data_IF_717317287986
#
_entry.id   IF_717317287986
#
_cell.length_a   1.000
_cell.length_b   1.000
_cell.length_c   1.000
_cell.angle_alpha   90.00
_cell.angle_beta   90.00
_cell.angle_gamma   90.00
#
_symmetry.space_group_name_H-M   'P 1'
#
loop_
_entity.id
_entity.type
_entity.pdbx_description
1 polymer ?
#
# COMPACT_ATOMS: atom_id res chain seq x y z
N UNK A 1 -2.31 8.83 37.48
CA UNK A 1 -1.51 8.13 38.95
C UNK A 1 -0.55 9.17 38.94
N UNK A 2 0.17 9.34 40.10
CA UNK A 2 1.44 10.16 40.47
C UNK A 2 2.54 9.48 39.31
N UNK A 3 2.95 10.94 38.30
CA UNK A 3 4.03 10.29 37.29
C UNK A 3 5.04 10.50 38.19
N UNK A 4 6.51 10.28 38.22
CA UNK A 4 7.61 10.20 39.15
C UNK A 4 8.42 10.99 38.28
N UNK A 5 8.28 11.47 37.13
CA UNK A 5 9.32 12.62 36.59
C UNK A 5 8.40 13.59 36.06
N UNK A 6 8.72 14.83 35.52
CA UNK A 6 8.21 15.90 34.62
C UNK A 6 7.48 15.00 33.56
N UNK A 7 6.20 15.49 33.41
CA UNK A 7 5.69 15.23 31.96
C UNK A 7 4.59 16.07 31.34
N UNK A 8 4.33 15.81 30.09
CA UNK A 8 3.70 17.12 29.30
C UNK A 8 2.76 16.38 29.32
N UNK A 9 1.27 16.71 29.08
CA UNK A 9 0.17 16.09 29.05
C UNK A 9 -0.26 16.87 27.90
N UNK A 10 -0.70 15.88 26.75
CA UNK A 10 -1.31 16.16 25.64
C UNK A 10 -2.85 15.49 25.24
N UNK A 11 -4.01 15.67 24.76
CA UNK A 11 -4.85 15.24 23.69
C UNK A 11 -4.79 14.14 23.56
N UNK A 12 -3.81 13.72 22.73
CA UNK A 12 -3.01 12.67 21.70
C UNK A 12 -1.84 12.78 22.38
N UNK A 13 -1.48 11.88 23.44
CA UNK A 13 -0.14 11.72 23.46
C UNK A 13 0.76 10.86 22.26
N UNK A 14 0.33 10.11 21.66
CA UNK A 14 0.65 9.58 20.52
C UNK A 14 1.25 10.26 19.37
N UNK A 15 0.21 11.20 19.08
CA UNK A 15 0.80 12.44 18.26
C UNK A 15 1.62 13.45 18.39
N UNK A 16 1.47 13.57 20.21
CA UNK A 16 2.67 14.73 20.57
C UNK A 16 3.50 14.17 20.52
N UNK A 17 3.93 12.62 20.90
CA UNK A 17 5.57 11.88 20.65
C UNK A 17 6.39 12.12 19.70
N UNK A 18 5.27 11.47 18.10
CA UNK A 18 5.57 11.50 16.82
C UNK A 18 6.08 12.98 16.30
N UNK A 19 5.40 14.38 16.97
CA UNK A 19 5.82 15.79 16.58
C UNK A 19 7.03 16.05 17.31
N UNK A 20 7.29 15.12 18.34
CA UNK A 20 8.22 15.51 19.78
C UNK A 20 9.48 14.82 18.96
N UNK A 21 9.34 13.42 18.60
CA UNK A 21 10.13 12.19 17.72
C UNK A 21 11.12 13.24 17.03
N UNK A 22 10.10 13.89 15.67
CA UNK A 22 10.55 14.65 14.71
C UNK A 22 11.65 15.44 15.17
N UNK A 23 11.72 16.45 16.11
CA UNK A 23 13.07 16.87 16.89
C UNK A 23 14.20 16.68 17.20
N UNK A 24 14.26 15.27 17.31
CA UNK A 24 15.25 14.23 17.59
C UNK A 24 15.94 13.42 16.28
N UNK A 25 15.53 13.79 15.64
CA UNK A 25 15.73 13.18 14.07
C UNK A 25 17.34 13.07 13.96
N UNK A 26 17.62 12.27 14.07
CA UNK A 26 19.90 12.81 13.69
C UNK A 26 20.01 12.63 11.93
N UNK A 27 18.94 12.39 11.49
CA UNK A 27 19.43 12.67 9.70
C UNK A 27 19.76 13.40 9.40
N UNK A 28 21.19 13.73 9.04
CA UNK A 28 21.31 15.11 8.10
C UNK A 28 20.42 15.31 7.03
N UNK A 29 20.34 16.04 7.25
CA UNK A 29 19.70 16.97 5.65
C UNK A 29 20.45 16.74 4.85
N UNK A 30 20.01 16.89 3.55
CA UNK A 30 20.68 16.48 2.16
C UNK A 30 21.40 18.14 2.08
N UNK A 31 22.64 17.86 1.14
CA UNK A 31 23.39 19.11 1.22
C UNK A 31 22.16 19.30 -0.79
N UNK A 32 22.16 20.35 -1.32
CA UNK A 32 21.56 20.43 -2.57
C UNK A 32 22.95 20.37 -3.55
N UNK A 33 22.65 20.15 -4.93
CA UNK A 33 23.68 19.34 -5.78
C UNK A 33 23.74 18.21 -6.19
N UNK A 34 24.09 18.17 -7.34
CA UNK A 34 24.31 16.79 -8.61
C UNK A 34 25.35 16.08 -8.34
N UNK A 35 25.41 14.99 -8.06
CA UNK A 35 26.66 13.99 -7.96
C UNK A 35 27.41 13.66 -9.20
N UNK A 36 28.62 13.93 -9.13
CA UNK A 36 29.00 13.79 -10.97
C UNK A 36 28.79 12.54 -11.47
N UNK A 37 28.74 11.66 -10.84
CA UNK A 37 28.21 10.35 -11.75
C UNK A 37 26.71 9.82 -11.97
N UNK A 38 26.23 10.94 -11.69
CA UNK A 38 24.18 11.03 -11.68
C UNK A 38 24.68 11.85 -14.01
N UNK A 39 23.15 10.63 -13.98
CA UNK A 39 23.22 10.71 -15.91
C UNK A 39 21.89 11.33 -15.84
N UNK A 40 21.72 12.46 -16.08
CA UNK A 40 19.87 13.65 -15.98
C UNK A 40 20.11 13.38 -17.78
N UNK A 41 19.14 13.57 -18.09
CA UNK A 41 18.85 13.60 -19.81
C UNK A 41 18.68 15.32 -19.38
N UNK A 42 18.77 15.93 -21.01
CA UNK A 42 19.03 17.57 -21.23
C UNK A 42 17.68 18.02 -21.18
N UNK A 43 16.91 16.86 -21.64
CA UNK A 43 15.43 18.20 -21.34
C UNK A 43 14.74 17.53 -19.84
N UNK A 44 15.20 16.92 -18.93
CA UNK A 44 14.99 16.96 -18.01
C UNK A 44 14.91 18.53 -16.70
N UNK A 45 13.86 18.81 -16.31
CA UNK A 45 13.85 20.21 -15.32
C UNK A 45 13.89 19.88 -14.12
N UNK A 46 15.39 20.41 -13.35
CA UNK A 46 15.39 20.29 -12.28
C UNK A 46 15.52 21.53 -11.37
N UNK A 47 14.28 21.53 -10.38
CA UNK A 47 13.88 22.50 -9.27
C UNK A 47 15.39 23.18 -8.71
N UNK A 48 14.84 24.29 -8.06
CA UNK A 48 16.08 25.01 -6.99
C UNK A 48 16.03 23.69 -5.61
N UNK A 49 17.48 23.78 -4.88
CA UNK A 49 17.67 23.26 -3.69
C UNK A 49 17.30 21.48 -3.58
N UNK A 50 17.84 20.67 -4.99
CA UNK A 50 17.81 19.53 -5.20
C UNK A 50 19.32 18.46 -4.76
N UNK A 51 18.79 17.29 -4.06
CA UNK A 51 19.74 16.98 -3.98
C UNK A 51 19.78 15.36 -4.72
N UNK A 52 20.44 15.19 -5.55
CA UNK A 52 20.84 13.98 -6.79
C UNK A 52 21.68 13.50 -6.23
N UNK A 53 21.72 11.84 -5.60
CA UNK A 53 23.15 11.41 -5.51
C UNK A 53 23.66 10.80 -6.54
N UNK A 54 24.98 9.52 -6.23
CA UNK A 54 25.46 8.95 -7.32
C UNK A 54 24.74 7.97 -7.75
N UNK A 55 25.07 7.72 -9.28
CA UNK A 55 24.31 6.75 -9.99
C UNK A 55 23.00 7.04 -10.08
N UNK A 56 22.15 8.18 -9.70
CA UNK A 56 21.23 8.34 -9.90
C UNK A 56 20.48 8.44 -11.60
N UNK A 57 19.49 7.92 -12.22
CA UNK A 57 19.81 8.30 -13.97
C UNK A 57 17.93 9.10 -13.96
N UNK A 58 17.81 10.13 -14.59
CA UNK A 58 16.78 10.51 -14.91
C UNK A 58 16.86 10.63 -16.48
N UNK A 59 15.48 10.36 -16.90
CA UNK A 59 15.08 10.01 -18.63
C UNK A 59 14.96 11.46 -19.05
N UNK A 60 14.46 11.47 -19.92
CA UNK A 60 13.66 12.63 -21.32
C UNK A 60 12.48 13.17 -20.37
N UNK A 61 11.76 14.43 -20.53
CA UNK A 61 10.92 15.04 -20.72
C UNK A 61 10.70 15.10 -18.25
N UNK A 62 11.61 14.48 -17.74
CA UNK A 62 11.03 15.06 -16.61
C UNK A 62 11.19 16.27 -15.96
N UNK A 63 10.29 16.01 -15.12
CA UNK A 63 10.15 17.61 -13.90
C UNK A 63 10.11 16.74 -12.44
N UNK A 64 11.23 17.59 -11.61
CA UNK A 64 11.89 17.53 -10.39
C UNK A 64 11.75 18.74 -9.72
N UNK A 65 10.33 18.71 -8.68
CA UNK A 65 10.53 20.19 -8.30
C UNK A 65 11.48 20.25 -6.77
N UNK A 66 11.10 21.73 -6.37
CA UNK A 66 11.84 22.27 -5.50
C UNK A 66 12.04 21.40 -4.23
N UNK A 67 13.64 21.42 -3.55
CA UNK A 67 13.60 21.07 -2.72
C UNK A 67 13.56 19.31 -2.52
N UNK A 68 13.76 18.64 -3.91
CA UNK A 68 14.16 17.38 -3.89
C UNK A 68 15.13 16.57 -3.35
N UNK A 69 14.84 15.08 -2.67
CA UNK A 69 16.37 14.49 -2.61
C UNK A 69 15.76 13.06 -3.50
N UNK A 70 17.17 13.13 -4.65
CA UNK A 70 16.68 11.54 -4.82
C UNK A 70 18.25 11.02 -4.32
N UNK A 71 17.95 9.75 -3.60
CA UNK A 71 19.31 8.95 -3.29
C UNK A 71 19.71 8.30 -4.22
N UNK A 72 21.33 7.89 -4.02
CA UNK A 72 22.13 6.89 -4.67
C UNK A 72 21.06 5.50 -5.60
N UNK A 73 21.73 5.46 -6.71
CA UNK A 73 20.99 4.19 -7.81
C UNK A 73 19.31 4.33 -7.95
N UNK A 74 18.77 5.15 -7.95
CA UNK A 74 17.19 5.63 -7.94
C UNK A 74 16.93 6.01 -9.48
N UNK A 75 16.88 4.96 -10.39
CA UNK A 75 16.16 5.50 -11.64
C UNK A 75 14.93 6.09 -11.85
N UNK A 76 14.92 6.90 -12.24
CA UNK A 76 13.57 7.74 -12.69
C UNK A 76 13.26 7.74 -14.27
N UNK A 77 12.52 6.97 -14.81
CA UNK A 77 12.27 6.90 -16.22
C UNK A 77 11.50 7.74 -16.82
N UNK A 78 11.72 8.44 -17.90
CA UNK A 78 10.86 9.40 -19.09
C UNK A 78 9.75 9.96 -18.79
N UNK A 79 9.28 11.26 -18.92
CA UNK A 79 8.23 12.18 -18.39
C UNK A 79 7.36 11.65 -16.98
N UNK A 80 8.54 11.25 -16.07
CA UNK A 80 8.13 11.65 -14.90
C UNK A 80 8.41 12.92 -14.29
N UNK A 81 7.07 13.15 -13.30
CA UNK A 81 6.99 14.15 -12.55
C UNK A 81 7.00 14.52 -10.95
N UNK A 82 8.21 14.92 -10.64
CA UNK A 82 7.63 14.72 -9.10
C UNK A 82 7.55 16.35 -8.30
N UNK A 83 6.64 16.75 -7.55
CA UNK A 83 6.01 17.76 -6.96
C UNK A 83 7.47 18.03 -5.71
N UNK A 84 7.22 19.10 -5.08
CA UNK A 84 8.39 19.72 -4.11
C UNK A 84 8.40 19.47 -2.91
N UNK A 85 9.40 18.93 -2.32
CA UNK A 85 10.51 18.34 -1.15
C UNK A 85 10.14 16.86 -0.87
N UNK A 86 10.10 16.05 -2.55
CA UNK A 86 9.92 14.63 -2.60
C UNK A 86 11.76 14.16 -2.03
N UNK A 87 11.24 12.81 -1.12
CA UNK A 87 12.13 12.22 -0.83
C UNK A 87 11.94 11.05 -1.04
N UNK A 88 13.34 10.36 -2.94
CA UNK A 88 13.23 9.31 -3.15
C UNK A 88 14.95 8.18 -2.16
N UNK A 89 14.20 7.32 -1.50
CA UNK A 89 15.70 6.36 -1.44
C UNK A 89 15.96 5.82 -2.57
N UNK A 90 17.39 5.07 -1.67
CA UNK A 90 18.57 4.70 -2.83
C UNK A 90 17.30 3.26 -3.41
N UNK A 91 17.92 3.16 -4.31
CA UNK A 91 17.29 1.97 -5.38
C UNK A 91 15.79 2.24 -5.65
N UNK A 92 15.30 3.45 -5.58
CA UNK A 92 13.70 3.42 -6.07
C UNK A 92 13.54 3.44 -7.51
N UNK A 93 12.62 2.72 -8.26
CA UNK A 93 12.53 2.93 -9.50
C UNK A 93 11.11 3.64 -10.04
N UNK A 94 11.20 4.32 -10.37
CA UNK A 94 9.99 5.39 -11.17
C UNK A 94 9.85 4.63 -12.23
N UNK A 95 8.50 3.83 -12.91
CA UNK A 95 8.41 3.50 -14.24
C UNK A 95 8.04 5.10 -15.09
N UNK A 96 7.96 4.61 -16.52
CA UNK A 96 7.80 6.07 -17.36
C UNK A 96 5.93 6.82 -17.10
N UNK A 97 6.08 8.15 -17.23
CA UNK A 97 4.96 9.26 -16.94
C UNK A 97 5.01 9.09 -15.61
N UNK A 98 5.33 8.37 -14.32
CA UNK A 98 4.68 8.31 -12.92
C UNK A 98 4.79 10.27 -12.34
N UNK A 99 3.60 10.11 -11.62
CA UNK A 99 3.55 11.54 -10.99
C UNK A 99 3.26 11.38 -9.97
N UNK A 100 4.12 11.98 -8.70
CA UNK A 100 4.66 12.03 -7.60
C UNK A 100 3.83 13.69 -7.29
N UNK A 101 2.89 13.88 -6.11
CA UNK A 101 2.86 14.99 -5.55
C UNK A 101 3.49 15.78 -4.94
N UNK A 102 3.74 16.28 -3.85
CA UNK A 102 4.55 17.05 -3.10
C UNK A 102 4.74 16.27 -1.80
N UNK A 103 6.18 16.57 -1.47
CA UNK A 103 6.47 15.48 -0.17
C UNK A 103 5.91 14.60 -0.02
N UNK A 104 6.01 14.24 -1.15
CA UNK A 104 5.84 11.96 -0.97
C UNK A 104 7.22 11.73 -0.63
N UNK A 105 6.92 10.42 0.11
CA UNK A 105 8.73 9.72 0.66
C UNK A 105 8.58 8.62 0.35
N UNK A 106 9.38 7.84 -0.72
CA UNK A 106 9.69 6.58 -1.22
C UNK A 106 10.93 5.90 -0.80
N UNK A 107 10.85 4.65 -0.02
CA UNK A 107 11.71 4.16 0.57
C UNK A 107 12.42 2.90 -0.19
N UNK A 108 13.63 2.40 0.29
CA UNK A 108 14.95 1.99 -0.87
C UNK A 108 14.00 0.55 -1.37
N UNK A 109 14.49 0.49 -2.72
CA UNK A 109 13.74 -0.57 -3.27
C UNK A 109 12.48 -0.65 -3.55
N UNK A 110 11.92 0.00 -3.61
CA UNK A 110 10.12 0.32 -4.10
C UNK A 110 10.23 0.95 -5.51
N UNK A 111 9.31 -0.01 -6.32
CA UNK A 111 8.94 0.05 -7.43
C UNK A 111 7.30 0.51 -7.90
N UNK A 112 7.61 1.87 -8.27
CA UNK A 112 6.00 2.67 -8.79
C UNK A 112 6.49 2.69 -10.28
N UNK A 113 5.38 2.40 -11.11
CA UNK A 113 4.69 2.64 -12.21
C UNK A 113 5.26 0.84 -13.23
N UNK A 114 5.69 -0.02 -12.38
CA UNK A 114 6.22 -1.26 -13.26
C UNK A 114 4.02 -1.84 -13.94
N UNK A 115 4.45 -2.80 -14.89
CA UNK A 115 3.09 -3.14 -15.57
C UNK A 115 2.50 -4.36 -14.49
N UNK A 116 1.45 -3.87 -14.64
CA UNK A 116 0.41 -4.66 -13.66
C UNK A 116 0.52 -6.15 -14.30
N UNK A 117 -0.25 -6.98 -13.32
CA UNK A 117 -0.24 -8.48 -13.90
C UNK A 117 -1.71 -8.55 -15.23
N UNK A 118 -1.86 -7.63 -16.23
CA UNK A 118 -2.04 -8.36 -17.41
C UNK A 118 -2.31 -9.47 -18.59
N UNK A 119 -3.05 -10.43 -17.94
CA UNK A 119 -2.72 -11.60 -19.59
C UNK A 119 -4.01 -12.21 -19.75
N UNK A 120 -4.03 -12.87 -21.28
CA UNK A 120 -5.24 -13.31 -21.54
C UNK A 120 -4.24 -14.08 -22.57
N UNK A 121 -5.41 -15.66 -21.86
CA UNK A 121 -4.72 -16.96 -22.27
C UNK A 121 -5.38 -17.15 -23.79
N UNK A 122 -4.82 -17.55 -24.64
CA UNK A 122 -4.99 -17.46 -25.84
C UNK A 122 -5.42 -19.12 -26.75
N UNK A 123 -5.37 -19.76 -26.13
CA UNK A 123 -5.86 -21.34 -25.79
C UNK A 123 -4.86 -22.34 -25.69
N UNK A 124 -3.38 -21.69 -25.69
CA UNK A 124 -2.72 -22.61 -25.77
C UNK A 124 -1.50 -21.78 -25.02
N UNK A 125 -0.97 -20.60 -25.11
CA UNK A 125 -0.36 -19.59 -24.51
C UNK A 125 -1.00 -18.54 -23.88
N UNK A 126 -0.30 -17.69 -23.05
CA UNK A 126 -0.24 -16.39 -22.72
C UNK A 126 0.02 -15.51 -23.21
N UNK A 127 -1.00 -14.34 -23.97
CA UNK A 127 -0.83 -13.02 -24.35
C UNK A 127 -0.77 -12.03 -23.10
N UNK A 128 0.09 -10.80 -23.16
CA UNK A 128 0.85 -10.16 -22.49
C UNK A 128 -0.52 -8.83 -22.86
N UNK A 129 -0.99 -8.34 -21.96
CA UNK A 129 -2.27 -7.63 -22.12
C UNK A 129 -0.92 -5.51 -22.07
N UNK A 130 -0.74 -5.34 -22.82
CA UNK A 130 0.16 -3.66 -22.67
C UNK A 130 -0.55 -3.19 -21.44
N UNK A 131 0.23 -2.33 -20.75
CA UNK A 131 0.07 -1.58 -19.86
C UNK A 131 0.50 -0.31 -19.57
N UNK A 132 -0.64 0.95 -20.24
CA UNK A 132 -0.56 2.19 -21.15
C UNK A 132 -1.18 2.86 -20.10
N UNK A 133 -1.79 2.86 -18.65
CA UNK A 133 -1.78 3.84 -17.82
C UNK A 133 -0.53 4.08 -16.89
N UNK A 134 -0.90 5.16 -16.32
CA UNK A 134 0.46 5.47 -15.24
C UNK A 134 0.30 5.17 -13.91
N UNK A 135 0.91 5.70 -13.02
CA UNK A 135 0.63 5.72 -11.46
C UNK A 135 0.14 7.65 -11.05
N UNK A 136 -0.44 7.71 -10.13
CA UNK A 136 -0.43 9.00 -9.51
C UNK A 136 -0.49 9.03 -8.32
N UNK A 137 0.86 9.53 -7.42
CA UNK A 137 0.62 9.58 -6.13
C UNK A 137 0.40 11.23 -5.63
N UNK A 138 -0.53 11.22 -4.90
CA UNK A 138 -1.19 12.70 -4.14
C UNK A 138 -0.13 13.28 -3.41
N UNK A 139 -0.32 14.36 -2.31
CA UNK A 139 0.49 14.69 -1.87
C UNK A 139 0.91 14.06 -0.30
N UNK A 140 1.94 14.16 0.30
CA UNK A 140 2.39 13.77 1.75
C UNK A 140 2.44 12.03 2.02
N UNK A 141 2.17 11.38 0.69
CA UNK A 141 2.22 10.24 0.53
C UNK A 141 3.96 9.51 0.86
N UNK A 142 3.41 8.42 2.02
CA UNK A 142 4.69 7.88 2.03
C UNK A 142 4.66 5.96 1.69
N UNK A 143 5.32 5.76 1.09
CA UNK A 143 5.50 4.26 -0.18
C UNK A 143 6.53 3.43 0.98
N UNK A 144 6.66 2.57 1.38
CA UNK A 144 7.58 1.25 2.05
C UNK A 144 8.24 0.89 1.28
N UNK A 145 9.49 0.20 1.97
CA UNK A 145 10.43 -0.56 1.41
C UNK A 145 10.15 -1.59 0.64
N UNK A 146 10.54 -1.49 -0.76
CA UNK A 146 9.95 -3.07 -1.85
C UNK A 146 8.97 -3.03 -1.73
N UNK A 147 7.96 -2.23 -1.60
CA UNK A 147 6.40 -1.86 -2.33
C UNK A 147 6.21 -1.96 -3.35
N UNK A 148 5.55 -2.53 -3.99
CA UNK A 148 5.42 -2.29 -5.75
C UNK A 148 4.02 -1.43 -6.19
N UNK A 149 3.94 -0.62 -6.47
CA UNK A 149 2.47 0.22 -7.55
C UNK A 149 2.74 0.11 -8.30
N UNK A 150 1.70 -1.10 -9.11
CA UNK A 150 1.42 -1.45 -10.56
C UNK A 150 0.82 -0.28 -11.41
N UNK A 151 1.48 0.73 -12.59
CA UNK A 151 0.27 0.93 -13.38
C UNK A 151 -0.77 0.74 -13.96
N UNK A 152 -1.40 1.72 -14.54
CA UNK A 152 -3.29 1.20 -14.67
C UNK A 152 -2.92 0.29 -16.19
N UNK A 153 -3.79 -0.10 -16.68
CA UNK A 153 -4.07 -0.84 -17.92
C UNK A 153 -4.30 -0.23 -18.69
N UNK A 154 -5.39 0.85 -18.98
CA UNK A 154 -6.22 1.82 -19.65
C UNK A 154 -5.86 2.86 -18.61
N UNK A 155 -6.62 3.46 -17.68
CA UNK A 155 -6.51 4.81 -16.75
C UNK A 155 -5.77 3.95 -15.99
N UNK A 156 -5.41 4.75 -14.83
CA UNK A 156 -4.01 4.99 -13.96
C UNK A 156 -4.81 4.24 -12.48
N UNK A 157 -3.33 4.03 -11.80
CA UNK A 157 -3.49 3.78 -10.65
C UNK A 157 -3.21 5.08 -9.59
N UNK A 158 -4.31 5.22 -9.28
CA UNK A 158 -3.97 6.28 -7.89
C UNK A 158 -4.12 6.20 -6.27
N UNK A 159 -3.25 6.94 -5.61
CA UNK A 159 -3.42 6.96 -4.05
C UNK A 159 -3.21 8.55 -4.06
N UNK A 160 -4.50 8.90 -3.52
CA UNK A 160 -5.21 10.85 -3.55
C UNK A 160 -3.88 10.71 -1.63
N UNK A 161 -3.93 11.76 -1.19
CA UNK A 161 -3.47 12.32 -0.29
C UNK A 161 -3.25 11.76 1.07
N UNK A 162 -2.07 12.07 1.50
CA UNK A 162 -1.37 10.84 2.71
C UNK A 162 -1.99 9.19 2.73
N UNK A 163 -1.94 8.72 1.96
CA UNK A 163 -1.72 7.60 1.81
C UNK A 163 -0.63 6.69 2.20
N UNK A 164 -0.47 5.84 3.18
CA UNK A 164 0.80 4.94 4.05
C UNK A 164 0.37 3.67 3.43
N UNK A 165 1.46 3.77 2.86
CA UNK A 165 1.86 2.33 2.32
C UNK A 165 3.21 1.75 3.10
N UNK A 166 3.06 0.69 3.82
CA UNK A 166 3.98 -0.06 4.46
C UNK A 166 4.97 -1.03 3.37
N UNK A 167 5.87 -1.90 4.37
CA UNK A 167 7.20 -1.95 3.22
C UNK A 167 6.50 -3.57 2.54
N UNK A 168 6.91 -3.61 1.62
CA UNK A 168 6.41 -5.16 0.98
C UNK A 168 4.94 -5.15 0.78
N UNK A 169 4.16 -3.92 0.74
CA UNK A 169 2.95 -4.21 -0.31
C UNK A 169 3.06 -4.08 -1.54
N UNK A 170 2.10 -4.71 -1.70
CA UNK A 170 1.41 -4.94 -3.14
C UNK A 170 0.24 -3.84 -3.76
N UNK A 171 0.08 -3.55 -4.46
CA UNK A 171 -1.14 -2.10 -5.52
C UNK A 171 -1.07 -2.37 -6.35
N UNK A 172 -2.13 -3.42 -6.86
CA UNK A 172 -2.38 -3.78 -8.15
C UNK A 172 -2.41 -3.09 -9.09
N UNK A 173 -2.91 -2.92 -10.30
CA UNK A 173 -3.12 -2.08 -11.54
C UNK A 173 -4.70 -1.21 -11.49
N UNK A 174 -4.72 -0.13 -11.95
CA UNK A 174 -6.39 0.48 -11.53
C UNK A 174 -6.46 0.55 -10.32
N UNK A 175 -6.09 0.05 -9.24
CA UNK A 175 -6.38 0.50 -7.56
C UNK A 175 -6.46 1.83 -7.67
N UNK A 176 -7.58 2.03 -6.86
CA UNK A 176 -7.81 3.62 -6.21
C UNK A 176 -7.44 3.10 -4.85
N UNK A 177 -6.95 3.78 -4.19
CA UNK A 177 -7.01 4.43 -2.33
C UNK A 177 -7.44 5.57 -2.21
N UNK A 178 -8.09 5.76 -1.56
CA UNK A 178 -8.89 7.35 -0.83
C UNK A 178 -7.94 7.63 0.43
N UNK A 179 -8.31 9.12 0.43
CA UNK A 179 -6.52 9.84 1.64
C UNK A 179 -6.64 9.72 2.67
N UNK A 180 -5.57 9.28 3.20
CA UNK A 180 -5.67 9.35 4.30
C UNK A 180 -5.60 7.02 5.04
N UNK A 181 -5.38 6.64 3.92
CA UNK A 181 -5.86 5.67 4.29
C UNK A 181 -4.32 4.51 4.31
N UNK A 182 -4.37 3.77 5.54
CA UNK A 182 -3.03 3.31 5.49
C UNK A 182 -3.01 1.71 4.98
N UNK A 183 -2.15 1.10 4.53
CA UNK A 183 -2.28 -0.29 4.29
C UNK A 183 -0.82 -0.85 5.20
N UNK A 184 -0.66 -1.53 6.48
CA UNK A 184 0.44 -2.40 7.06
C UNK A 184 1.01 -3.63 6.16
N UNK A 185 2.42 -4.17 6.77
CA UNK A 185 3.49 -4.08 6.05
C UNK A 185 2.75 -6.00 5.38
N UNK A 186 3.09 -6.45 4.27
CA UNK A 186 2.95 -7.29 3.84
C UNK A 186 1.24 -7.24 2.86
N UNK A 187 0.56 -6.10 3.17
CA UNK A 187 -0.65 -5.83 2.69
C UNK A 187 -1.12 -5.71 1.52
N UNK A 188 -2.42 -5.65 0.72
CA UNK A 188 -1.95 -5.15 -0.74
C UNK A 188 -3.90 -5.10 -0.84
N UNK A 189 -3.66 -4.52 -2.40
CA UNK A 189 -5.03 -4.83 -2.87
C UNK A 189 -4.71 -5.13 -4.96
N UNK A 190 -5.95 -6.02 -5.18
CA UNK A 190 -5.86 -6.60 -6.27
C UNK A 190 -6.41 -5.68 -7.33
N UNK A 191 -5.78 -5.67 -8.43
CA UNK A 191 -6.34 -5.26 -9.68
C UNK A 191 -7.54 -4.55 -9.83
N UNK A 192 -7.65 -3.24 -10.31
CA UNK A 192 -9.21 -2.28 -9.81
C UNK A 192 -9.77 -2.34 -8.74
N UNK A 193 -9.34 -2.81 -7.47
CA UNK A 193 -9.91 -2.33 -6.65
C UNK A 193 -9.78 -0.94 -5.99
N UNK A 194 -10.94 -0.78 -5.17
CA UNK A 194 -11.20 0.54 -4.93
C UNK A 194 -11.21 0.67 -3.16
N UNK A 195 -10.41 1.22 -2.83
CA UNK A 195 -10.32 1.86 -1.51
C UNK A 195 -10.57 3.16 -0.77
N UNK A 196 -12.03 2.98 0.17
CA UNK A 196 -12.18 4.25 0.55
C UNK A 196 -11.50 5.50 1.64
N UNK A 197 -11.48 6.49 1.70
CA UNK A 197 -10.84 7.11 2.27
C UNK A 197 -10.81 6.59 4.17
N UNK A 198 -9.70 7.15 5.33
CA UNK A 198 -9.48 7.30 6.25
C UNK A 198 -9.25 5.26 6.27
N UNK A 199 -9.34 4.37 5.95
CA UNK A 199 -9.08 3.59 5.76
C UNK A 199 -7.78 2.70 6.75
N UNK A 200 -8.03 1.20 7.50
CA UNK A 200 -7.33 0.71 7.72
C UNK A 200 -6.67 -0.81 7.55
N UNK A 201 -5.98 -1.00 6.91
CA UNK A 201 -5.53 -2.65 5.93
C UNK A 201 -4.40 -2.41 6.90
N UNK A 202 -4.73 -3.84 7.98
CA UNK A 202 -3.73 -4.31 9.10
C UNK A 202 -2.93 -5.49 8.16
N UNK A 203 -1.50 -5.82 8.73
CA UNK A 203 -0.44 -6.88 8.01
C UNK A 203 -1.27 -7.81 7.66
N UNK A 204 -0.82 -8.01 6.23
CA UNK A 204 -1.27 -9.10 5.55
C UNK A 204 -2.30 -9.40 4.68
N UNK A 205 -3.50 -7.99 5.33
CA UNK A 205 -4.72 -7.56 5.05
C UNK A 205 -4.44 -7.74 3.33
N UNK A 206 -5.54 -8.38 2.62
CA UNK A 206 -6.38 -8.34 1.04
C UNK A 206 -7.13 -7.62 0.62
N UNK A 207 -7.20 -7.08 -0.55
CA UNK A 207 -8.36 -6.84 -1.23
C UNK A 207 -8.59 -7.56 -2.65
N UNK A 208 -9.31 -8.37 -2.49
CA UNK A 208 -9.91 -8.81 -4.13
C UNK A 208 -10.04 -7.70 -5.26
N UNK A 209 -9.55 -8.40 -6.84
CA UNK A 209 -10.25 -7.13 -7.72
C UNK A 209 -10.85 -6.68 -7.92
N UNK A 210 -11.97 -5.73 -8.37
CA UNK A 210 -12.68 -5.00 -8.59
C UNK A 210 -14.09 -4.68 -7.58
N UNK A 211 -13.59 -4.94 -6.41
CA UNK A 211 -14.22 -4.69 -5.35
C UNK A 211 -13.99 -3.40 -4.88
N UNK A 212 -15.19 -2.65 -3.86
CA UNK A 212 -15.13 -1.41 -2.99
C UNK A 212 -14.93 -2.12 -1.25
N UNK A 213 -14.42 -1.16 -0.79
CA UNK A 213 -14.26 -0.92 0.54
C UNK A 213 -14.77 0.58 0.66
N UNK A 214 -15.47 0.95 1.61
CA UNK A 214 -16.21 1.92 2.06
C UNK A 214 -15.18 2.60 3.17
N UNK A 215 -15.74 3.67 3.45
CA UNK A 215 -14.57 4.92 4.15
C UNK A 215 -14.32 4.49 5.14
N UNK A 216 -13.51 4.68 5.92
CA UNK A 216 -12.97 4.12 7.43
C UNK A 216 -13.65 2.62 8.01
N UNK A 217 -12.98 1.57 6.97
CA UNK A 217 -13.05 0.63 6.94
C UNK A 217 -12.22 0.23 7.88
N UNK A 218 -11.82 -0.63 8.37
CA UNK A 218 -10.81 -1.12 8.95
C UNK A 218 -10.61 -3.02 9.20
N UNK A 219 -9.72 -3.20 8.08
CA UNK A 219 -9.35 -4.61 8.24
C UNK A 219 -8.65 -5.25 8.91
N UNK A 220 -9.00 -6.17 9.85
CA UNK A 220 -8.19 -7.06 10.42
C UNK A 220 -6.67 -7.84 9.85
N UNK A 221 -5.85 -7.77 10.82
CA UNK A 221 -4.27 -9.06 10.34
C UNK A 221 -4.49 -10.17 9.48
N UNK A 222 -3.71 -9.97 8.22
CA UNK A 222 -3.99 -11.35 7.56
C UNK A 222 -5.37 -11.76 7.11
N UNK A 223 -6.82 -10.74 6.86
CA UNK A 223 -7.80 -11.18 6.38
C UNK A 223 -8.17 -10.73 5.01
N UNK A 224 -8.48 -11.39 4.08
CA UNK A 224 -8.61 -12.06 2.76
C UNK A 224 -10.08 -11.52 2.72
N UNK A 225 -10.52 -10.29 1.84
CA UNK A 225 -11.64 -9.43 1.44
C UNK A 225 -12.27 -9.66 -0.08
N UNK A 226 -13.36 -10.89 -0.15
CA UNK A 226 -13.53 -11.01 -1.28
C UNK A 226 -14.70 -10.62 -2.02
N UNK A 227 -15.40 -9.91 -1.28
CA UNK A 227 -16.59 -8.57 -1.75
C UNK A 227 -16.43 -6.89 -1.11
N UNK A 228 -17.46 -6.66 -1.67
CA UNK A 228 -17.47 -4.94 -1.34
C UNK A 228 -18.15 -5.05 0.04
N UNK A 229 -17.52 -3.85 1.04
CA UNK A 229 -18.03 -3.55 2.01
C UNK A 229 -18.47 -2.49 1.95
N UNK A 230 -19.79 -1.82 1.42
CA UNK A 230 -20.76 -0.58 1.55
C UNK A 230 -20.84 0.06 2.24
N UNK A 231 -21.06 -0.20 3.51
CA UNK A 231 -21.27 0.66 5.17
C UNK A 231 -19.79 0.97 5.68
N UNK A 232 -19.91 2.21 5.50
CA UNK A 232 -18.55 2.64 5.82
C UNK A 232 -18.39 2.57 7.54
N UNK A 233 -17.09 2.81 7.99
CA UNK A 233 -16.85 2.74 9.94
C UNK A 233 -16.78 1.54 10.31
N UNK A 234 -17.01 0.54 9.47
CA UNK A 234 -16.78 -0.89 10.02
C UNK A 234 -15.31 -1.71 10.28
N UNK A 235 -14.94 -2.55 11.00
CA UNK A 235 -14.05 -3.82 11.19
C UNK A 235 -14.31 -4.76 10.68
N UNK A 236 -13.64 -5.62 9.89
CA UNK A 236 -14.03 -6.86 9.63
C UNK A 236 -12.49 -7.12 9.74
N UNK A 237 -13.16 -8.80 10.55
CA UNK A 237 -11.53 -10.00 10.08
C UNK A 237 -12.17 -11.08 9.73
N UNK A 238 -11.13 -11.78 9.50
CA UNK A 238 -11.45 -13.50 9.02
C UNK A 238 -10.17 -14.34 9.32
N UNK A 239 -9.17 -13.93 10.14
CA UNK A 239 -8.37 -14.93 10.87
C UNK A 239 -8.89 -15.34 12.09
N UNK A 240 -8.12 -16.62 12.43
CA UNK A 240 -8.09 -17.16 13.10
C UNK A 240 -6.81 -17.50 14.41
N UNK A 241 -7.19 -16.78 15.82
CA UNK A 241 -6.08 -16.52 16.29
C UNK A 241 -5.16 -18.29 16.27
N UNK A 242 -3.84 -17.70 16.51
CA UNK A 242 -2.97 -19.02 16.88
C UNK A 242 -2.83 -19.56 17.87
N UNK A 243 -3.23 -21.02 18.13
CA UNK A 243 -3.62 -21.93 19.24
C UNK A 243 -2.35 -22.68 19.33
N UNK A 244 -2.17 -23.47 21.05
CA UNK A 244 -1.03 -24.84 20.52
C UNK A 244 -1.28 -25.66 19.66
N UNK A 245 -0.09 -26.16 18.92
CA UNK A 245 0.22 -27.07 17.94
C UNK A 245 -1.66 -28.56 17.89
N UNK A 246 -1.26 -29.00 19.15
CA UNK A 246 -2.71 -30.03 19.57
C UNK A 246 -3.80 -29.55 19.31
N UNK A 247 -4.41 -28.47 19.61
CA UNK A 247 -5.62 -27.58 19.83
C UNK A 247 -5.82 -27.42 18.01
N UNK A 248 -4.81 -26.71 17.60
CA UNK A 248 -5.32 -26.27 16.40
C UNK A 248 -5.77 -27.87 15.30
N UNK A 249 -4.65 -28.99 15.69
CA UNK A 249 -4.85 -30.01 14.63
C UNK A 249 -6.30 -30.86 15.16
N UNK A 250 -6.46 -30.58 16.37
CA UNK A 250 -8.36 -31.07 16.80
C UNK A 250 -9.04 -30.02 15.87
N UNK A 251 -8.92 -28.67 16.17
CA UNK A 251 -10.03 -28.22 15.49
C UNK A 251 -9.82 -28.28 14.07
N UNK A 252 -8.77 -28.10 13.25
CA UNK A 252 -8.29 -28.78 11.37
C UNK A 252 -9.40 -30.01 11.62
N UNK A 253 -9.56 -31.16 12.03
CA UNK A 253 -9.99 -32.78 12.13
C UNK A 253 -11.97 -32.05 12.68
N UNK A 254 -11.81 -31.38 13.06
CA UNK A 254 -13.55 -30.98 13.05
C UNK A 254 -13.62 -30.16 11.90
N UNK A 255 -13.29 -29.12 11.72
CA UNK A 255 -13.67 -28.91 10.20
C UNK A 255 -13.76 -29.21 9.23
N UNK A 256 -12.78 -30.29 8.88
CA UNK A 256 -12.67 -31.25 7.94
C UNK A 256 -14.01 -32.20 7.91
N UNK A 257 -14.98 -32.22 9.00
CA UNK A 257 -16.00 -33.33 9.21
C UNK A 257 -17.05 -32.25 9.47
N UNK A 258 -17.02 -30.96 9.35
CA UNK A 258 -18.44 -29.75 9.45
C UNK A 258 -19.44 -30.49 8.86
N UNK A 259 -19.56 -30.83 7.37
CA UNK A 259 -20.27 -31.28 6.38
C UNK A 259 -21.26 -32.49 7.37
N UNK A 260 -20.43 -33.37 7.37
CA UNK A 260 -21.07 -35.12 8.09
C UNK A 260 -21.73 -34.38 9.49
N UNK A 261 -21.03 -33.39 10.05
CA UNK A 261 -21.57 -32.71 11.57
C UNK A 261 -23.04 -32.08 11.26
N UNK A 262 -23.26 -31.28 9.82
CA UNK A 262 -24.27 -30.50 10.17
C UNK A 262 -25.33 -31.95 9.64
N UNK A 263 -25.54 -32.43 8.75
CA UNK A 263 -26.06 -33.60 8.40
C UNK A 263 -26.70 -34.44 9.48
N UNK A 264 -26.01 -34.53 10.49
CA UNK A 264 -25.94 -35.38 11.47
C UNK A 264 -27.13 -34.67 12.51
N UNK A 265 -26.40 -33.27 12.69
CA UNK A 265 -27.44 -32.42 13.19
C UNK A 265 -28.86 -32.43 13.05
N UNK A 266 -29.04 -32.11 11.30
CA UNK A 266 -30.17 -31.80 10.50
C UNK A 266 -31.02 -32.92 10.67
N UNK A 267 -30.25 -34.47 10.70
CA UNK A 267 -30.98 -35.74 11.00
C UNK A 267 -31.97 -35.73 12.31
N UNK A 268 -30.94 -34.86 13.67
CA UNK A 268 -31.84 -35.41 15.03
C UNK A 268 -32.78 -34.07 14.92
N UNK A 269 -32.38 -32.78 14.34
CA UNK A 269 -33.64 -32.27 14.44
C UNK A 269 -34.96 -32.62 13.92
N UNK A 270 -34.65 -33.24 12.99
CA UNK A 270 -36.09 -34.08 12.37
C UNK A 270 -36.44 -34.92 12.91
N UNK A 271 -36.06 -35.74 13.76
CA UNK A 271 -36.42 -36.99 14.78
C UNK A 271 -37.25 -36.06 15.82
N UNK A 272 -36.82 -34.89 16.69
CA UNK A 272 -37.11 -33.98 17.45
C UNK A 272 -38.02 -33.05 17.38
N UNK A 273 -39.34 -33.55 16.03
CA UNK A 273 -39.47 -32.02 16.02
C UNK A 273 -39.10 -30.63 15.99
N UNK A 274 -38.13 -30.39 15.84
CA UNK A 274 -37.61 -28.94 16.05
C UNK A 274 -37.10 -28.65 14.62
N UNK A 275 -37.56 -28.17 13.77
CA UNK A 275 -37.27 -27.43 12.44
C UNK A 275 -36.73 -26.21 13.02
N UNK A 276 -35.64 -25.22 12.59
CA UNK A 276 -35.26 -24.16 12.60
C UNK A 276 -35.53 -23.63 11.50
N UNK A 277 -36.54 -22.62 11.77
CA UNK A 277 -37.14 -21.36 10.49
C UNK A 277 -35.53 -20.54 10.66
N UNK A 278 -34.78 -20.75 9.53
CA UNK A 278 -34.23 -20.01 9.72
C UNK A 278 -32.91 -20.25 8.43
N UNK A 279 -32.88 -20.15 7.00
CA UNK A 279 -32.34 -20.35 5.87
C UNK A 279 -32.11 -19.02 5.09
#
# INVERSE_FOLDING_TARGET
GDCPVSCLVADDPYVAYARVATLFDPRPKAVPGIHPTAVIADSAHVGCDVSIGPGVVVGEDCTIGDGCTVRPGTVIEDGCRLGDGCLLYANVSLGYGVILGNRVIVHPGAVIGADGFGIAFAGDHWEKVPQIGTVIIGDDCEIGANSCVDRGAVGDTVLEEDVRIDNLCQIGHNVQVGAHTAIAGTGGAAGSARIGRNCLLAGGAAVAGHISIADRTTIGADSKVFRSIEEPGQTWSAQLPATPIRDWQRNLSRLRKLDELARRVRALEKQTGKTTEDD
#
